data_IF_175545501992
#
_entry.id   IF_175545501992
#
_cell.length_a   1.000
_cell.length_b   1.000
_cell.length_c   1.000
_cell.angle_alpha   90.00
_cell.angle_beta   90.00
_cell.angle_gamma   90.00
#
_symmetry.space_group_name_H-M   'P 1'
#
loop_
_entity.id
_entity.type
_entity.pdbx_description
1 polymer ?
#
# COMPACT_ATOMS: atom_id res chain seq x y z
N UNK A 1 9.98 -101.60 -1.87
CA UNK A 1 9.17 -100.62 -2.77
C UNK A 1 9.92 -98.89 -2.37
N UNK A 2 11.15 -98.42 -3.02
CA UNK A 2 11.28 -97.38 -2.28
C UNK A 2 10.59 -96.17 -3.05
N UNK A 3 10.04 -95.00 -2.68
CA UNK A 3 9.34 -93.93 -3.77
C UNK A 3 10.71 -92.78 -3.22
N UNK A 4 11.23 -91.72 -3.85
CA UNK A 4 12.26 -90.92 -3.55
C UNK A 4 11.19 -89.57 -4.21
N UNK A 5 11.07 -89.28 -2.97
CA UNK A 5 10.36 -87.63 -2.58
C UNK A 5 11.37 -86.20 -3.19
N UNK A 6 11.30 -86.34 -4.36
CA UNK A 6 12.33 -84.57 -5.08
C UNK A 6 11.06 -83.23 -4.37
N UNK A 7 11.96 -82.55 -3.09
CA UNK A 7 11.66 -81.76 -2.92
C UNK A 7 12.27 -80.27 -4.22
N UNK A 8 11.29 -80.14 -5.11
CA UNK A 8 11.45 -78.35 -5.77
C UNK A 8 11.28 -77.57 -4.78
N UNK A 9 12.85 -76.91 -4.64
CA UNK A 9 12.45 -75.71 -3.97
C UNK A 9 12.58 -74.06 -5.20
N UNK A 10 11.35 -73.68 -4.32
CA UNK A 10 10.86 -73.24 -5.53
C UNK A 10 11.48 -71.66 -4.83
N UNK A 11 13.03 -70.71 -5.78
CA UNK A 11 13.47 -69.69 -5.63
C UNK A 11 12.59 -68.37 -6.24
N UNK A 12 12.00 -67.92 -5.10
CA UNK A 12 11.51 -66.27 -5.43
C UNK A 12 12.36 -65.74 -5.96
N UNK A 13 12.74 -64.45 -6.90
CA UNK A 13 13.38 -63.42 -7.29
C UNK A 13 12.80 -62.69 -6.01
N UNK A 14 13.98 -61.87 -5.13
CA UNK A 14 13.63 -60.51 -4.82
C UNK A 14 13.50 -59.45 -5.66
N UNK A 15 11.92 -59.05 -5.94
CA UNK A 15 11.42 -57.47 -6.42
C UNK A 15 12.20 -56.54 -5.90
N UNK A 16 13.32 -55.70 -6.34
CA UNK A 16 13.99 -55.38 -5.51
C UNK A 16 12.66 -53.65 -5.72
N UNK A 17 11.78 -53.18 -5.00
CA UNK A 17 10.67 -51.88 -5.10
C UNK A 17 11.72 -50.86 -4.98
N UNK A 18 12.14 -50.36 -6.18
CA UNK A 18 12.40 -48.83 -6.04
C UNK A 18 11.61 -48.02 -5.19
N UNK A 19 11.51 -47.38 -4.37
CA UNK A 19 10.94 -46.03 -3.76
C UNK A 19 11.62 -44.69 -4.54
N UNK A 20 11.28 -44.52 -6.02
CA UNK A 20 11.44 -43.63 -6.45
C UNK A 20 10.82 -42.27 -5.70
N UNK A 21 11.51 -41.40 -4.86
CA UNK A 21 11.72 -40.47 -4.23
C UNK A 21 11.06 -39.62 -4.89
N UNK A 22 9.77 -38.66 -5.29
CA UNK A 22 9.34 -37.86 -6.08
C UNK A 22 10.02 -36.17 -5.13
N UNK A 23 10.86 -35.75 -5.13
CA UNK A 23 11.25 -34.78 -4.89
C UNK A 23 10.36 -33.70 -5.29
N UNK A 24 8.95 -33.14 -4.66
CA UNK A 24 8.16 -32.06 -5.20
C UNK A 24 9.39 -31.27 -4.36
N UNK A 25 9.92 -30.26 -5.80
CA UNK A 25 10.58 -29.17 -5.52
C UNK A 25 9.15 -28.04 -5.28
N UNK A 26 8.78 -27.41 -4.63
CA UNK A 26 8.01 -26.48 -3.67
C UNK A 26 8.87 -25.61 -4.62
N UNK A 27 8.11 -25.04 -5.51
CA UNK A 27 8.64 -23.84 -6.48
C UNK A 27 7.67 -22.43 -5.29
N UNK A 28 8.85 -22.02 -4.54
CA UNK A 28 8.40 -20.45 -3.86
C UNK A 28 8.15 -19.59 -5.04
N UNK A 29 7.05 -19.17 -5.45
CA UNK A 29 7.35 -18.23 -6.32
C UNK A 29 7.34 -16.59 -5.69
N UNK A 30 8.64 -16.76 -5.11
CA UNK A 30 8.90 -15.59 -4.87
C UNK A 30 9.14 -13.99 -6.21
N UNK A 31 7.63 -13.17 -5.90
CA UNK A 31 7.69 -12.55 -6.77
C UNK A 31 9.30 -11.43 -6.94
N UNK A 32 9.60 -11.39 -7.70
CA UNK A 32 11.01 -10.47 -7.89
C UNK A 32 10.31 -8.71 -7.19
N UNK A 33 11.97 -8.69 -6.60
CA UNK A 33 11.61 -7.41 -5.83
C UNK A 33 10.76 -5.96 -6.30
N UNK A 34 11.39 -6.46 -7.99
CA UNK A 34 11.07 -5.10 -8.56
C UNK A 34 9.52 -5.03 -9.52
N UNK A 35 8.81 -6.10 -8.91
CA UNK A 35 7.31 -5.96 -9.16
C UNK A 35 6.69 -5.50 -8.21
N UNK A 36 7.19 -5.39 -6.76
CA UNK A 36 6.48 -5.38 -5.52
C UNK A 36 6.44 -3.86 -4.94
N UNK A 37 6.54 -2.93 -6.03
CA UNK A 37 6.96 -1.24 -5.43
C UNK A 37 7.80 -1.00 -4.60
N UNK A 38 8.08 -0.13 -4.28
CA UNK A 38 9.16 0.45 -3.29
C UNK A 38 8.27 0.56 -2.11
N UNK A 39 8.70 -0.15 -0.75
CA UNK A 39 8.39 -0.21 0.53
C UNK A 39 8.16 1.47 0.81
N UNK A 40 7.35 2.18 1.89
CA UNK A 40 7.37 3.57 2.37
C UNK A 40 8.83 3.57 3.32
N UNK A 41 9.51 4.45 3.47
CA UNK A 41 10.52 4.89 4.13
C UNK A 41 9.85 5.22 6.47
N UNK A 42 10.44 3.82 6.72
CA UNK A 42 10.21 4.41 8.16
C UNK A 42 10.33 5.35 8.93
N UNK A 43 9.92 6.36 9.97
CA UNK A 43 10.38 7.32 10.02
C UNK A 43 10.58 6.77 12.08
N UNK A 44 12.07 6.68 12.40
CA UNK A 44 12.40 6.24 13.93
C UNK A 44 11.86 7.08 15.00
N UNK A 45 11.53 8.31 14.59
CA UNK A 45 11.52 9.45 15.73
C UNK A 45 10.31 9.83 15.83
N UNK A 46 9.50 9.14 14.65
CA UNK A 46 7.77 9.32 14.45
C UNK A 46 7.41 10.65 15.24
N UNK A 47 7.79 11.48 14.59
CA UNK A 47 7.67 13.16 15.22
C UNK A 47 5.99 13.87 14.96
N UNK A 48 5.53 14.24 16.01
CA UNK A 48 3.67 14.67 15.80
C UNK A 48 3.96 15.61 13.99
N UNK A 49 2.95 15.21 13.80
CA UNK A 49 2.46 15.44 12.31
C UNK A 49 2.22 17.01 12.33
N UNK A 50 2.89 17.95 11.64
CA UNK A 50 2.38 19.39 11.62
C UNK A 50 0.62 19.44 11.12
N UNK A 51 -0.12 20.57 11.62
CA UNK A 51 -1.29 20.91 11.77
C UNK A 51 -1.78 20.44 10.27
N UNK A 52 -2.75 20.03 9.86
CA UNK A 52 -3.74 20.60 8.45
C UNK A 52 -4.74 20.51 9.06
N UNK A 53 -5.69 21.34 8.08
CA UNK A 53 -6.80 22.43 8.38
C UNK A 53 -7.19 22.79 6.77
N UNK A 54 -7.99 21.50 6.03
CA UNK A 54 -8.02 22.33 4.34
C UNK A 54 -9.87 22.30 4.44
N UNK A 55 -10.03 22.88 3.50
CA UNK A 55 -11.15 22.50 2.64
C UNK A 55 -11.63 21.32 1.65
N UNK A 56 -12.17 20.27 1.42
CA UNK A 56 -12.44 19.68 0.42
C UNK A 56 -12.54 20.58 -1.29
N UNK A 57 -12.23 19.92 -1.84
CA UNK A 57 -12.76 20.91 -3.31
C UNK A 57 -14.21 21.22 -3.54
N UNK A 58 -15.12 20.35 -2.86
CA UNK A 58 -16.57 21.05 -3.14
C UNK A 58 -16.49 22.14 -2.17
N UNK A 59 -15.95 22.28 -1.29
CA UNK A 59 -15.85 23.44 0.06
C UNK A 59 -16.90 23.47 0.80
N UNK A 60 -17.39 21.70 0.88
CA UNK A 60 -18.29 21.16 1.96
C UNK A 60 -17.81 21.04 3.65
N UNK A 61 -16.66 20.61 2.89
CA UNK A 61 -16.36 20.12 4.54
C UNK A 61 -14.58 20.70 4.56
N UNK A 62 -14.25 21.32 6.05
CA UNK A 62 -12.75 21.22 6.56
C UNK A 62 -12.60 19.80 7.65
N UNK A 63 -11.40 19.22 6.62
CA UNK A 63 -10.93 18.21 7.31
C UNK A 63 -9.69 18.81 8.10
N UNK A 64 -9.78 18.28 9.07
CA UNK A 64 -8.37 18.51 9.99
C UNK A 64 -8.22 17.13 10.79
N UNK A 65 -6.54 17.13 10.39
CA UNK A 65 -6.03 15.89 10.96
C UNK A 65 -6.03 16.05 12.47
N UNK A 66 -6.32 16.73 12.95
CA UNK A 66 -6.89 16.49 14.97
C UNK A 66 -8.06 15.87 14.95
N UNK A 67 -8.42 15.82 14.16
CA UNK A 67 -10.15 15.35 14.37
C UNK A 67 -10.16 13.62 13.62
N UNK A 68 -9.11 13.55 13.32
CA UNK A 68 -8.71 12.12 13.13
C UNK A 68 -7.94 11.17 13.92
N UNK A 69 -7.96 11.57 14.97
CA UNK A 69 -7.46 10.73 15.94
C UNK A 69 -8.09 9.57 16.29
N UNK A 70 -6.84 8.21 16.31
CA UNK A 70 -7.46 6.75 16.14
C UNK A 70 -7.51 6.18 15.06
N UNK A 71 -7.44 7.24 13.55
CA UNK A 71 -7.74 6.64 12.45
C UNK A 71 -5.86 6.32 11.79
N UNK A 72 -5.63 6.25 10.65
CA UNK A 72 -4.70 6.00 10.11
C UNK A 72 -4.79 6.92 9.02
N UNK A 73 -3.91 7.76 8.86
CA UNK A 73 -3.81 8.92 7.87
C UNK A 73 -3.02 8.91 6.94
N UNK A 74 -3.35 9.04 5.76
CA UNK A 74 -2.06 8.89 4.51
C UNK A 74 -2.77 10.25 4.14
N UNK A 75 -1.49 11.09 3.97
CA UNK A 75 -1.86 12.72 3.47
C UNK A 75 -0.58 12.78 2.00
N UNK A 76 -0.82 12.72 0.99
CA UNK A 76 -0.67 13.04 -0.01
C UNK A 76 -0.29 14.28 -0.58
N UNK A 77 0.73 14.97 -0.51
CA UNK A 77 1.10 16.47 -1.75
C UNK A 77 0.89 16.06 -2.60
N UNK A 78 0.02 16.72 -4.22
CA UNK A 78 -0.05 16.71 -5.07
C UNK A 78 -0.33 17.74 -5.78
N UNK A 79 -0.63 17.61 -7.55
CA UNK A 79 -0.92 18.59 -7.98
C UNK A 79 -1.08 18.10 -9.46
N UNK A 80 -2.36 19.04 -10.04
CA UNK A 80 -2.63 18.22 -11.49
C UNK A 80 -1.34 18.44 -12.67
N UNK A 81 -0.64 19.32 -12.94
CA UNK A 81 0.28 19.02 -13.65
C UNK A 81 1.65 18.46 -13.51
N UNK A 82 1.61 17.19 -12.10
CA UNK A 82 2.66 16.89 -11.70
C UNK A 82 2.62 15.27 -12.19
N UNK A 83 3.07 15.33 -13.19
CA UNK A 83 2.87 13.50 -14.15
C UNK A 83 2.90 12.48 -13.31
N UNK A 84 4.48 12.09 -12.24
CA UNK A 84 4.41 10.96 -11.28
C UNK A 84 3.08 11.33 -10.45
N UNK A 85 2.34 12.71 -9.89
CA UNK A 85 1.12 12.61 -8.95
C UNK A 85 0.59 11.70 -10.02
N UNK A 86 -0.33 12.02 -10.75
CA UNK A 86 -0.93 11.51 -11.66
C UNK A 86 -0.91 10.06 -11.64
N UNK A 87 -0.23 9.63 -12.16
CA UNK A 87 0.02 7.83 -11.97
C UNK A 87 -0.20 7.42 -10.43
N UNK A 88 0.16 8.01 -9.97
CA UNK A 88 0.15 7.22 -8.27
C UNK A 88 -1.50 7.21 -7.94
N UNK A 89 -2.24 8.14 -8.19
CA UNK A 89 -3.82 8.19 -7.69
C UNK A 89 -5.06 7.10 -7.88
N UNK A 90 -4.65 6.63 -8.88
CA UNK A 90 -5.21 5.46 -9.08
C UNK A 90 -5.05 4.70 -8.17
N UNK A 91 -3.81 4.02 -8.17
CA UNK A 91 -3.23 3.02 -6.78
C UNK A 91 -3.59 3.62 -5.13
N UNK A 92 -3.60 4.96 -5.11
CA UNK A 92 -3.92 4.86 -3.85
C UNK A 92 -5.94 5.04 -3.30
N UNK A 93 -6.83 5.00 -4.43
CA UNK A 93 -8.09 5.19 -5.20
C UNK A 93 -8.21 3.57 -4.55
N UNK A 94 -7.62 2.72 -4.89
CA UNK A 94 -7.58 0.86 -4.74
C UNK A 94 -7.05 0.71 -3.18
N UNK A 95 -5.66 1.54 -2.66
CA UNK A 95 -6.26 1.14 -0.90
C UNK A 95 -6.52 2.12 -0.53
N UNK A 96 -7.28 3.11 -0.82
CA UNK A 96 -8.26 3.41 -0.25
C UNK A 96 -9.91 3.18 0.45
N UNK A 97 -10.17 1.89 -0.98
CA UNK A 97 -11.04 1.26 -1.08
C UNK A 97 -11.08 0.10 -0.45
N UNK A 98 -9.58 -0.73 -0.30
CA UNK A 98 -10.03 -1.74 0.07
C UNK A 98 -9.49 -1.45 1.89
N UNK A 99 -8.98 -0.07 2.42
CA UNK A 99 -9.23 0.16 4.04
C UNK A 99 -9.70 1.24 4.48
N UNK A 100 -10.60 1.65 3.54
CA UNK A 100 -11.55 2.62 4.27
C UNK A 100 -12.16 2.59 5.51
N UNK A 101 -12.94 1.39 5.41
CA UNK A 101 -14.04 0.35 6.50
C UNK A 101 -12.57 -0.01 7.84
N UNK A 102 -11.73 -0.39 7.07
CA UNK A 102 -10.41 -0.53 8.63
C UNK A 102 -10.05 0.58 9.13
N UNK A 103 -10.65 1.70 8.97
CA UNK A 103 -10.24 2.92 9.57
C UNK A 103 -9.12 3.68 9.18
N UNK A 104 -8.38 3.40 7.69
CA UNK A 104 -7.50 4.25 6.56
C UNK A 104 -8.39 5.87 6.39
N UNK A 105 -7.81 6.70 6.32
CA UNK A 105 -8.18 7.82 5.63
C UNK A 105 -7.44 8.35 4.83
N UNK A 106 -7.34 8.88 3.74
CA UNK A 106 -6.41 9.32 2.24
C UNK A 106 -7.16 10.78 1.99
N UNK A 107 -5.93 11.39 2.41
CA UNK A 107 -6.47 12.61 2.57
C UNK A 107 -5.09 13.61 0.77
N UNK A 108 -5.68 13.75 0.19
CA UNK A 108 -5.32 14.19 -1.14
C UNK A 108 -4.65 15.76 -0.80
N UNK A 109 -3.66 15.97 -0.77
CA UNK A 109 -3.38 17.74 -0.38
C UNK A 109 -3.10 17.93 -1.98
N UNK A 110 -4.26 19.11 -2.53
CA UNK A 110 -3.47 19.75 -3.63
C UNK A 110 -2.89 20.93 -3.48
N UNK A 111 -2.10 21.09 -4.15
CA UNK A 111 -1.16 22.39 -3.34
C UNK A 111 -0.67 23.39 -5.15
N UNK A 112 -1.11 24.33 -4.25
CA UNK A 112 -0.89 25.82 -5.43
C UNK A 112 -2.12 25.51 -6.88
N UNK A 113 -3.34 25.22 -6.41
CA UNK A 113 -4.24 25.02 -7.52
C UNK A 113 -5.48 25.44 -7.13
N UNK A 114 -6.67 25.84 -7.78
CA UNK A 114 -7.81 26.15 -7.48
C UNK A 114 -8.65 25.64 -7.50
N UNK A 115 -9.35 25.60 -6.92
CA UNK A 115 -10.98 24.25 -6.70
C UNK A 115 -11.40 24.20 -8.37
N UNK A 116 -11.54 24.89 -9.15
CA UNK A 116 -11.62 25.07 -11.21
C UNK A 116 -10.79 23.89 -11.29
N UNK A 117 -9.45 24.30 -11.17
CA UNK A 117 -8.01 23.82 -11.77
C UNK A 117 -8.24 21.90 -11.43
N UNK A 118 -8.78 21.66 -9.97
CA UNK A 118 -8.49 20.35 -9.31
C UNK A 118 -10.33 19.91 -9.71
N UNK A 119 -11.03 20.52 -10.42
CA UNK A 119 -12.59 19.83 -10.09
C UNK A 119 -12.54 19.28 -11.90
N UNK A 120 -11.86 20.42 -12.71
CA UNK A 120 -11.92 20.00 -13.97
C UNK A 120 -11.00 18.94 -14.18
N UNK A 121 -9.66 18.48 -13.33
CA UNK A 121 -8.99 17.67 -13.54
C UNK A 121 -9.33 16.09 -12.98
N UNK A 122 -10.74 16.50 -11.58
CA UNK A 122 -11.22 14.89 -11.08
C UNK A 122 -12.09 14.56 -12.36
N UNK A 123 -12.93 15.57 -12.79
CA UNK A 123 -13.64 15.03 -13.61
C UNK A 123 -13.68 14.22 -14.90
N UNK A 124 -11.96 14.49 -15.68
CA UNK A 124 -11.41 14.02 -16.79
C UNK A 124 -11.05 13.06 -16.26
N UNK A 125 -10.72 12.17 -15.02
CA UNK A 125 -10.34 10.70 -15.20
C UNK A 125 -11.33 10.03 -15.47
N UNK A 126 -10.50 8.61 -15.98
CA UNK A 126 -11.62 7.47 -16.32
C UNK A 126 -11.86 6.73 -15.34
N UNK A 127 -11.53 6.87 -14.10
CA UNK A 127 -12.22 6.48 -12.88
C UNK A 127 -12.00 7.29 -11.72
N UNK A 128 -13.07 7.76 -11.21
CA UNK A 128 -13.57 8.40 -10.38
C UNK A 128 -12.69 8.65 -9.34
N UNK A 129 -11.93 9.64 -8.36
CA UNK A 129 -11.09 9.28 -6.49
C UNK A 129 -12.49 9.39 -6.39
N UNK A 130 -12.46 8.98 -4.78
CA UNK A 130 -13.56 8.87 -3.62
C UNK A 130 -13.28 9.50 -2.61
N UNK A 131 -11.34 9.26 -2.44
CA UNK A 131 -11.18 10.00 -1.12
C UNK A 131 -11.18 11.46 -1.37
N UNK A 132 -11.51 12.42 -0.17
CA UNK A 132 -10.79 13.80 0.05
C UNK A 132 -10.20 14.13 -0.84
N UNK A 133 -10.23 14.78 -1.75
CA UNK A 133 -9.33 15.76 -2.15
C UNK A 133 -9.52 17.43 -1.82
N UNK A 134 -7.87 17.72 -1.24
CA UNK A 134 -8.17 19.21 0.07
C UNK A 134 -7.29 20.66 -1.02
N UNK A 135 -7.66 21.53 -0.78
CA UNK A 135 -7.07 22.56 -1.31
C UNK A 135 -6.25 23.07 -0.80
N UNK A 136 -5.07 23.26 -0.71
CA UNK A 136 -3.73 23.85 -0.20
C UNK A 136 -3.31 25.23 -1.61
N UNK A 137 -4.37 25.91 -1.90
CA UNK A 137 -4.21 27.28 -2.90
C UNK A 137 -2.66 27.72 -2.80
N UNK A 138 -2.61 28.31 -1.45
CA UNK A 138 -1.84 29.12 -1.10
C UNK A 138 -0.50 28.42 -0.45
N UNK A 139 -0.70 27.36 -0.66
CA UNK A 139 0.35 25.89 0.01
C UNK A 139 1.26 26.48 1.10
N UNK A 140 0.30 26.93 2.08
CA UNK A 140 0.53 26.99 3.24
C UNK A 140 1.03 25.91 4.09
N UNK A 141 -0.12 24.80 3.72
CA UNK A 141 -0.09 23.10 4.70
C UNK A 141 1.12 22.41 4.09
N UNK A 142 1.69 22.42 2.78
CA UNK A 142 2.74 22.27 2.16
C UNK A 142 3.92 22.64 3.01
N UNK A 143 3.90 23.93 2.92
CA UNK A 143 5.41 24.34 3.59
C UNK A 143 5.81 24.62 5.26
N UNK A 144 4.41 23.63 5.72
CA UNK A 144 4.48 23.51 7.37
C UNK A 144 4.83 22.21 7.69
N UNK A 145 4.59 21.28 6.77
CA UNK A 145 5.45 19.82 6.36
C UNK A 145 6.45 19.93 6.21
N UNK A 146 7.02 18.70 5.82
CA UNK A 146 8.59 18.84 5.31
C UNK A 146 8.52 17.99 3.98
N UNK A 147 7.79 18.99 3.20
CA UNK A 147 7.41 18.59 1.57
C UNK A 147 8.53 19.43 1.15
N UNK A 148 9.14 18.44 0.48
CA UNK A 148 10.35 19.23 -0.69
C UNK A 148 10.65 18.75 -2.20
N UNK A 149 9.27 18.28 -2.66
CA UNK A 149 9.10 17.71 -3.95
C UNK A 149 7.52 17.49 -4.13
N UNK A 150 7.01 17.67 -5.35
CA UNK A 150 6.13 16.39 -5.71
C UNK A 150 6.13 15.08 -6.28
N UNK A 151 5.67 14.00 -5.90
CA UNK A 151 4.34 13.62 -5.14
C UNK A 151 5.41 13.52 -3.62
N UNK A 152 5.14 14.05 -2.49
CA UNK A 152 5.19 13.66 -1.28
C UNK A 152 3.99 13.16 -0.06
N UNK A 153 4.28 12.04 0.18
CA UNK A 153 3.26 11.02 1.27
C UNK A 153 4.07 10.90 2.52
N UNK A 154 3.14 11.08 3.28
CA UNK A 154 2.67 10.95 5.19
C UNK A 154 2.31 9.69 5.27
N UNK A 155 2.16 8.69 5.97
CA UNK A 155 1.42 8.02 6.70
C UNK A 155 1.40 8.48 8.18
N UNK A 156 0.48 8.68 8.69
CA UNK A 156 0.01 9.65 10.06
C UNK A 156 -0.44 8.27 11.08
N UNK A 157 0.10 8.05 11.85
CA UNK A 157 -0.04 6.89 13.02
C UNK A 157 -1.81 7.36 13.58
N UNK A 158 -2.26 6.05 14.44
CA UNK A 158 -3.43 6.45 14.77
C UNK A 158 -3.30 7.76 15.78
N UNK A 159 -2.07 7.90 16.72
CA UNK A 159 -1.01 8.64 17.52
C UNK A 159 -0.97 10.45 17.00
N UNK A 160 -1.11 10.22 15.98
CA UNK A 160 -1.27 11.86 15.07
C UNK A 160 0.31 11.97 15.13
N UNK A 161 1.30 10.80 14.71
CA UNK A 161 2.76 10.71 14.30
C UNK A 161 3.19 10.63 13.16
N UNK A 162 4.16 11.00 12.23
CA UNK A 162 4.50 10.56 10.72
C UNK A 162 5.32 9.26 11.02
N UNK A 163 4.72 7.92 10.28
CA UNK A 163 5.07 6.57 11.01
C UNK A 163 5.93 6.16 9.66
N UNK A 164 5.57 7.07 8.14
CA UNK A 164 6.14 6.40 7.05
C UNK A 164 6.43 7.50 6.13
N UNK A 165 7.69 7.89 5.22
CA UNK A 165 7.33 9.12 4.64
C UNK A 165 7.87 8.56 3.31
N UNK A 166 7.72 9.01 2.25
CA UNK A 166 8.00 8.89 0.45
C UNK A 166 8.10 10.10 -0.24
N UNK A 167 9.12 10.16 -1.03
CA UNK A 167 9.00 11.36 -1.83
C UNK A 167 9.35 10.41 -3.22
N UNK A 168 8.59 11.43 -4.31
CA UNK A 168 8.36 10.37 -5.74
C UNK A 168 7.13 9.40 -6.09
N UNK A 169 6.89 9.17 -7.11
CA UNK A 169 5.51 8.54 -7.36
C UNK A 169 5.82 6.92 -6.96
N UNK A 170 4.49 6.22 -6.73
CA UNK A 170 4.79 4.66 -6.64
C UNK A 170 3.17 3.94 -6.45
N UNK A 171 3.13 2.88 -6.47
CA UNK A 171 1.79 2.15 -6.43
C UNK A 171 1.48 1.91 -4.93
N UNK A 172 0.39 2.48 -4.15
CA UNK A 172 0.13 2.78 -3.00
C UNK A 172 -0.53 1.22 -2.87
N UNK A 173 -1.00 0.56 -3.45
CA UNK A 173 -1.28 -0.89 -3.12
C UNK A 173 -0.45 -2.33 -3.69
N UNK A 174 0.55 -1.89 -3.68
CA UNK A 174 1.61 -2.96 -3.78
C UNK A 174 1.96 -3.66 -2.57
N UNK A 175 2.06 -5.11 -2.19
CA UNK A 175 1.92 -5.59 -1.60
C UNK A 175 2.88 -5.24 -0.17
N UNK A 176 3.97 -4.70 -0.52
CA UNK A 176 4.90 -3.65 0.37
C UNK A 176 3.71 -2.43 1.59
N UNK A 177 3.38 -1.69 0.75
CA UNK A 177 2.82 -1.13 1.34
C UNK A 177 1.30 -1.24 1.49
N UNK A 178 0.45 -2.26 1.33
CA UNK A 178 -0.23 -2.72 1.97
C UNK A 178 -0.15 -3.53 3.05
N UNK A 179 1.03 -4.34 3.12
CA UNK A 179 1.37 -4.83 4.62
C UNK A 179 1.96 -3.39 5.47
N UNK A 180 2.49 -2.42 5.27
CA UNK A 180 2.59 -1.56 6.53
C UNK A 180 1.63 -0.74 6.94
N UNK A 181 0.46 -0.66 5.95
CA UNK A 181 -1.02 -0.12 6.27
C UNK A 181 -1.44 -1.17 7.44
N UNK A 182 -1.44 -2.29 7.13
CA UNK A 182 -1.76 -3.38 8.11
C UNK A 182 -1.26 -3.60 8.95
N UNK A 183 -0.03 -3.06 9.21
CA UNK A 183 0.60 -3.32 10.36
C UNK A 183 -0.09 -1.73 11.45
N UNK A 184 -0.04 -0.53 10.78
CA UNK A 184 -0.40 0.58 11.50
C UNK A 184 -1.73 0.35 12.12
N UNK A 185 -2.78 -0.19 11.04
CA UNK A 185 -3.90 -0.34 11.36
C UNK A 185 -4.36 -1.46 12.50
N UNK A 186 -2.97 -2.36 12.72
CA UNK A 186 -3.28 -3.28 14.07
C UNK A 186 -2.45 -2.51 15.20
N UNK A 187 -1.64 -1.77 15.18
CA UNK A 187 -1.00 -1.24 16.40
C UNK A 187 -2.12 -0.23 16.80
N UNK A 188 -1.90 -0.27 18.29
CA UNK A 188 -2.82 0.45 19.60
C UNK A 188 -3.05 2.00 19.43
#
# INVERSE_FOLDING_TARGET
MRFIATSHILRYPALLVGIAMVLVATFSNAAAPGALGKPLHAIESLPKAPALALRDEEGKKTWRLSDLRGKVVLVNFWATWCPPCRKELPSMERLWQQFKDAGLVVLGVNVGESADEVFAFSNGLDAPLTFPLLLDEESTVARSWPVKGLPTTYFVDKQGRIAFGAIGGREFDSPAVVQQVRELLAAP
#
